data_IF_570659332009
#
_entry.id   IF_570659332009
#
_cell.length_a   1.000
_cell.length_b   1.000
_cell.length_c   1.000
_cell.angle_alpha   90.00
_cell.angle_beta   90.00
_cell.angle_gamma   90.00
#
_symmetry.space_group_name_H-M   'P 1'
#
loop_
_entity.id
_entity.type
_entity.pdbx_description
1 polymer ?
#
# COMPACT_ATOMS: atom_id res chain seq x y z
N UNK A 1 17.30 37.33 -75.04
CA UNK A 1 17.26 36.11 -74.17
C UNK A 1 17.14 36.77 -73.07
N UNK A 2 15.66 36.62 -72.08
CA UNK A 2 15.11 36.95 -70.68
C UNK A 2 15.30 35.70 -70.39
N UNK A 3 16.34 35.49 -68.98
CA UNK A 3 16.62 34.79 -67.89
C UNK A 3 15.20 35.03 -66.99
N UNK A 4 13.87 34.57 -66.93
CA UNK A 4 13.16 34.00 -65.68
C UNK A 4 14.28 33.58 -64.20
N UNK A 5 14.27 34.39 -63.36
CA UNK A 5 14.47 33.83 -62.40
C UNK A 5 13.11 33.30 -61.11
N UNK A 6 13.06 31.87 -61.26
CA UNK A 6 12.04 31.77 -60.12
C UNK A 6 12.29 31.58 -58.55
N UNK A 7 12.14 32.61 -57.80
CA UNK A 7 12.39 32.14 -56.32
C UNK A 7 11.25 31.58 -55.48
N UNK A 8 11.69 30.61 -54.97
CA UNK A 8 11.52 29.70 -54.35
C UNK A 8 11.06 29.89 -52.53
N UNK A 9 9.78 31.04 -52.66
CA UNK A 9 9.43 30.91 -51.22
C UNK A 9 9.73 29.34 -50.64
N UNK A 10 10.16 29.08 -49.27
CA UNK A 10 10.36 28.08 -48.59
C UNK A 10 9.27 28.94 -47.10
N UNK A 11 7.97 28.25 -47.51
CA UNK A 11 7.52 28.69 -46.35
C UNK A 11 7.60 27.54 -44.94
N UNK A 12 8.40 28.30 -44.31
CA UNK A 12 8.57 26.88 -42.91
C UNK A 12 7.69 27.17 -41.99
N UNK A 13 6.79 26.23 -42.28
CA UNK A 13 5.16 25.84 -41.18
C UNK A 13 6.50 25.53 -39.90
N UNK A 14 6.77 26.55 -38.53
CA UNK A 14 6.39 26.18 -37.24
C UNK A 14 5.03 25.86 -36.56
N UNK A 15 5.28 24.13 -37.05
CA UNK A 15 4.33 23.43 -36.35
C UNK A 15 4.47 23.78 -34.50
N UNK A 16 4.10 24.49 -33.65
CA UNK A 16 4.04 24.74 -32.40
C UNK A 16 3.14 23.13 -31.95
N UNK A 17 3.65 22.43 -31.25
CA UNK A 17 3.13 21.35 -30.86
C UNK A 17 2.86 21.96 -29.36
N UNK A 18 1.95 22.52 -29.21
CA UNK A 18 1.37 22.60 -27.84
C UNK A 18 0.97 21.22 -27.07
N UNK A 19 2.08 21.21 -26.19
CA UNK A 19 2.16 20.01 -25.49
C UNK A 19 0.80 20.43 -24.23
N UNK A 20 -0.49 19.05 -24.40
CA UNK A 20 -1.78 19.93 -23.95
C UNK A 20 -0.98 18.97 -22.48
N UNK A 21 -1.34 20.40 -21.64
CA UNK A 21 -0.54 20.03 -19.74
C UNK A 21 -1.67 18.93 -19.53
N UNK A 22 -1.17 17.92 -19.35
CA UNK A 22 -1.91 17.11 -18.51
C UNK A 22 -2.78 17.49 -17.06
N UNK A 23 -4.11 17.23 -17.13
CA UNK A 23 -5.18 17.30 -16.77
C UNK A 23 -5.44 17.29 -15.14
N UNK A 24 -3.63 16.88 -14.85
CA UNK A 24 -3.44 15.86 -13.37
C UNK A 24 -2.62 16.90 -12.43
N UNK A 25 -2.37 16.19 -11.54
CA UNK A 25 -1.81 17.25 -10.20
C UNK A 25 -0.91 15.68 -9.43
N UNK A 26 -0.36 16.07 -8.36
CA UNK A 26 -0.08 14.83 -7.56
C UNK A 26 -0.27 15.32 -5.99
N UNK A 27 -0.64 14.44 -4.84
CA UNK A 27 -0.96 14.55 -4.06
C UNK A 27 0.27 13.88 -2.66
N UNK A 28 0.92 14.63 -2.25
CA UNK A 28 1.50 14.33 -1.32
C UNK A 28 0.82 14.41 0.00
N UNK A 29 1.76 13.72 1.14
CA UNK A 29 1.91 14.36 2.69
C UNK A 29 2.18 13.23 3.72
N UNK A 30 1.99 13.63 4.80
CA UNK A 30 2.87 13.10 5.91
C UNK A 30 1.62 12.27 6.95
N UNK A 31 2.30 11.34 7.32
CA UNK A 31 1.07 10.70 8.46
C UNK A 31 1.74 10.40 9.64
N UNK A 32 1.56 11.04 11.00
CA UNK A 32 1.95 11.16 11.92
C UNK A 32 0.81 10.31 12.97
N UNK A 33 1.35 9.86 14.16
CA UNK A 33 1.10 9.31 15.58
C UNK A 33 1.60 10.57 16.60
N UNK A 34 0.56 11.71 16.97
CA UNK A 34 0.97 12.20 18.26
C UNK A 34 0.61 12.02 19.73
N UNK A 35 0.45 10.76 19.70
CA UNK A 35 -0.24 10.38 21.11
C UNK A 35 1.54 9.30 21.27
N UNK A 36 1.32 8.22 22.48
CA UNK A 36 2.49 7.78 23.23
C UNK A 36 2.53 6.32 22.16
N UNK A 37 3.55 6.07 21.88
CA UNK A 37 4.22 5.54 20.69
C UNK A 37 3.56 3.85 22.17
N UNK A 38 2.80 2.78 21.30
CA UNK A 38 2.50 1.84 21.36
C UNK A 38 3.81 0.96 21.08
N UNK A 39 4.28 0.03 22.13
CA UNK A 39 5.51 -0.92 22.34
C UNK A 39 5.09 -2.07 21.42
N UNK A 40 5.62 -2.59 20.41
CA UNK A 40 5.56 -3.55 19.15
C UNK A 40 5.86 -5.27 20.13
N UNK A 41 5.09 -5.86 20.30
CA UNK A 41 5.91 -7.25 21.48
C UNK A 41 6.87 -7.94 20.27
N UNK A 42 7.61 -8.30 21.08
CA UNK A 42 8.55 -9.52 20.54
C UNK A 42 7.65 -10.83 19.68
N UNK A 43 8.11 -11.33 18.41
CA UNK A 43 7.79 -12.80 18.24
C UNK A 43 8.35 -13.74 19.06
N UNK A 44 7.72 -14.74 19.66
CA UNK A 44 8.00 -15.52 20.34
C UNK A 44 7.79 -17.07 19.19
N UNK A 45 8.67 -17.18 18.11
CA UNK A 45 8.98 -18.13 17.44
C UNK A 45 9.07 -19.53 18.13
N UNK A 46 9.54 -19.97 19.41
CA UNK A 46 9.81 -20.79 19.68
C UNK A 46 8.99 -22.28 19.76
N UNK A 47 7.56 -22.00 19.06
CA UNK A 47 6.80 -23.05 18.82
C UNK A 47 6.97 -23.58 17.52
N UNK A 48 7.86 -22.88 16.66
CA UNK A 48 8.27 -23.28 14.97
C UNK A 48 9.77 -23.73 15.41
N UNK A 49 10.61 -24.46 15.40
CA UNK A 49 11.72 -24.58 15.21
C UNK A 49 12.58 -23.94 14.40
N UNK A 50 11.55 -24.57 13.14
CA UNK A 50 12.39 -23.67 11.90
C UNK A 50 12.16 -22.19 11.66
N UNK A 51 11.06 -22.01 11.90
CA UNK A 51 11.35 -20.27 12.41
C UNK A 51 12.18 -19.89 13.71
N UNK A 52 12.26 -20.01 14.20
CA UNK A 52 13.33 -20.05 15.47
C UNK A 52 15.04 -20.02 15.25
N UNK A 53 15.34 -20.88 14.41
CA UNK A 53 16.38 -21.09 13.61
C UNK A 53 16.90 -20.05 12.49
N UNK A 54 15.60 -20.31 11.69
CA UNK A 54 15.86 -18.77 10.43
C UNK A 54 16.08 -17.19 11.48
N UNK A 55 15.41 -17.23 12.31
CA UNK A 55 15.57 -15.59 12.93
C UNK A 55 16.53 -15.74 14.25
N UNK A 56 17.13 -16.77 14.87
CA UNK A 56 18.58 -16.81 15.71
C UNK A 56 19.06 -15.69 15.23
N UNK A 57 19.17 -15.40 17.24
CA UNK A 57 19.55 -14.02 17.22
C UNK A 57 19.01 -12.38 16.46
N UNK A 58 18.29 -12.72 15.99
CA UNK A 58 17.44 -11.40 15.36
C UNK A 58 15.98 -11.70 16.45
N UNK A 59 15.75 -9.94 17.01
CA UNK A 59 14.58 -9.78 17.50
C UNK A 59 13.39 -9.48 16.40
N UNK A 60 13.02 -10.04 16.32
CA UNK A 60 11.34 -9.88 15.15
C UNK A 60 10.54 -9.28 16.27
N UNK A 61 10.16 -7.70 16.00
CA UNK A 61 8.67 -7.79 16.27
C UNK A 61 7.88 -7.94 15.58
N UNK A 62 6.29 -7.75 16.27
CA UNK A 62 4.73 -8.16 16.03
C UNK A 62 4.65 -6.13 15.27
N UNK A 63 4.62 -5.79 14.31
CA UNK A 63 4.58 -4.59 13.32
C UNK A 63 3.60 -3.95 13.67
N UNK A 64 2.44 -3.97 14.54
CA UNK A 64 1.42 -3.10 15.02
C UNK A 64 1.41 -2.07 14.49
N UNK A 65 2.49 -1.26 15.20
CA UNK A 65 2.63 -0.20 14.93
C UNK A 65 4.08 0.66 14.33
N UNK A 66 4.32 0.70 13.15
CA UNK A 66 5.50 0.86 13.00
C UNK A 66 6.02 2.57 12.63
N UNK A 67 6.27 2.86 13.91
CA UNK A 67 6.17 5.04 14.09
C UNK A 67 7.83 4.98 15.03
N UNK A 68 8.18 6.06 14.04
CA UNK A 68 9.66 6.99 14.63
C UNK A 68 9.46 7.78 15.59
N UNK A 69 10.84 7.75 16.59
CA UNK A 69 10.49 8.74 18.00
C UNK A 69 9.78 10.24 17.58
N UNK A 70 9.86 10.90 15.90
CA UNK A 70 9.01 11.87 15.58
C UNK A 70 7.77 11.53 15.53
N UNK A 71 7.31 10.39 15.69
CA UNK A 71 5.84 10.73 15.17
C UNK A 71 5.20 9.90 14.14
N UNK A 72 6.47 9.89 13.06
CA UNK A 72 6.01 9.60 11.82
C UNK A 72 5.93 7.95 11.77
N UNK A 73 4.22 7.63 11.18
CA UNK A 73 3.49 6.52 11.04
C UNK A 73 3.78 6.07 9.78
N UNK A 74 4.25 4.34 9.46
CA UNK A 74 4.42 3.70 8.52
C UNK A 74 3.13 3.00 8.46
N UNK A 75 3.04 1.78 7.48
CA UNK A 75 2.28 1.21 7.08
C UNK A 75 0.27 1.68 6.93
N UNK A 76 0.83 2.99 6.60
CA UNK A 76 -0.73 3.83 6.59
C UNK A 76 -1.46 3.56 4.75
N UNK A 77 -2.50 3.01 3.93
CA UNK A 77 -3.12 2.46 3.24
C UNK A 77 -3.51 4.12 3.32
N UNK A 78 -2.83 4.61 1.71
CA UNK A 78 -3.96 6.22 1.39
C UNK A 78 -4.71 5.95 0.32
N UNK A 79 -5.68 6.11 -0.33
CA UNK A 79 -6.48 6.22 -1.23
C UNK A 79 -7.57 6.96 -1.74
N UNK A 80 -7.77 7.72 -2.98
CA UNK A 80 -8.89 8.54 -3.37
C UNK A 80 -10.15 7.16 -3.22
N UNK A 81 -10.99 8.38 -3.07
CA UNK A 81 -12.95 8.14 -2.70
C UNK A 81 -13.58 8.76 -3.76
N UNK A 82 -14.07 8.43 -4.36
CA UNK A 82 -15.39 9.13 -5.74
C UNK A 82 -15.07 8.53 -6.84
N UNK A 83 -16.09 9.29 -7.67
CA UNK A 83 -16.35 8.96 -9.39
C UNK A 83 -15.01 9.50 -9.90
N UNK A 84 -14.26 8.59 -10.18
CA UNK A 84 -12.81 8.68 -11.10
C UNK A 84 -12.48 8.15 -12.36
N UNK A 85 -12.43 8.49 -13.30
CA UNK A 85 -12.12 7.55 -14.41
C UNK A 85 -11.49 6.44 -14.20
N UNK A 86 -12.02 5.25 -14.54
CA UNK A 86 -11.10 4.36 -15.01
C UNK A 86 -10.11 4.30 -16.05
N UNK A 87 -8.95 3.45 -15.07
CA UNK A 87 -7.78 3.69 -16.28
C UNK A 87 -7.16 1.97 -16.68
N UNK A 88 -6.42 1.54 -17.57
CA UNK A 88 -6.33 0.26 -17.52
C UNK A 88 -5.68 -0.05 -16.73
N UNK A 89 -5.58 -1.59 -16.06
CA UNK A 89 -5.33 -2.55 -15.47
C UNK A 89 -3.80 -2.60 -15.27
N UNK A 90 -3.00 -2.22 -14.13
CA UNK A 90 -1.28 -2.91 -14.68
C UNK A 90 -0.90 -4.42 -14.42
N UNK A 91 -0.47 -4.62 -16.12
CA UNK A 91 0.30 -6.02 -15.88
C UNK A 91 1.19 -6.48 -15.22
N UNK A 92 1.86 -5.62 -14.40
CA UNK A 92 2.66 -5.99 -13.16
C UNK A 92 1.89 -6.51 -12.22
N UNK A 93 2.39 -7.76 -11.61
CA UNK A 93 1.86 -8.45 -10.14
C UNK A 93 2.13 -7.26 -8.92
N UNK A 94 1.51 -7.37 -7.99
CA UNK A 94 1.87 -7.02 -6.72
C UNK A 94 2.28 -8.00 -6.00
N UNK A 95 3.47 -8.34 -5.05
CA UNK A 95 3.87 -9.35 -4.56
C UNK A 95 3.68 -9.02 -2.96
N UNK A 96 3.45 -10.01 -2.86
CA UNK A 96 3.41 -10.50 -1.44
C UNK A 96 5.02 -11.98 -0.65
N UNK A 97 6.06 -11.78 0.01
CA UNK A 97 6.87 -12.56 0.52
C UNK A 97 6.01 -13.31 1.38
N UNK A 98 6.49 -14.09 1.72
CA UNK A 98 6.79 -14.82 2.57
C UNK A 98 8.20 -15.06 3.24
N UNK A 99 9.14 -14.27 4.28
CA UNK A 99 10.16 -14.37 4.61
C UNK A 99 10.83 -14.32 5.86
N UNK A 100 11.33 -15.29 6.95
CA UNK A 100 11.86 -15.00 7.66
C UNK A 100 10.57 -15.67 8.87
N UNK A 101 9.44 -16.04 8.49
CA UNK A 101 8.41 -16.33 9.14
C UNK A 101 7.45 -15.03 9.50
N UNK A 102 7.41 -14.14 8.02
CA UNK A 102 6.63 -13.18 7.77
C UNK A 102 6.36 -12.69 6.96
N UNK A 103 4.85 -11.94 6.63
CA UNK A 103 4.45 -11.42 5.43
C UNK A 103 5.37 -9.81 4.91
N UNK A 104 6.16 -9.77 3.86
CA UNK A 104 6.92 -8.37 3.49
C UNK A 104 6.17 -8.12 2.05
N UNK A 105 5.53 -7.05 1.81
CA UNK A 105 5.52 -6.05 3.07
C UNK A 105 4.12 -6.03 3.80
N UNK A 106 4.06 -5.34 4.82
CA UNK A 106 2.68 -5.66 5.70
C UNK A 106 1.79 -5.20 5.06
N UNK A 107 1.94 -3.99 4.29
CA UNK A 107 0.66 -3.39 3.79
C UNK A 107 0.47 -3.51 2.15
N UNK A 108 -0.14 -3.64 1.46
CA UNK A 108 -0.27 -3.54 -0.01
C UNK A 108 -1.59 -3.20 -0.29
N UNK A 109 -1.74 -2.25 -1.85
CA UNK A 109 -2.79 -1.70 -2.93
C UNK A 109 -2.68 -2.73 -4.16
N UNK A 110 -3.42 -3.35 -4.37
CA UNK A 110 -3.96 -3.64 -5.33
C UNK A 110 -5.02 -3.61 -5.71
N UNK A 111 -5.30 -3.14 -7.03
CA UNK A 111 -6.48 -3.24 -8.33
C UNK A 111 -7.39 -4.17 -8.21
N UNK A 112 -8.79 -4.50 -8.33
CA UNK A 112 -9.37 -5.30 -8.84
C UNK A 112 -9.55 -5.93 -10.18
N UNK A 113 -8.98 -7.29 -10.07
CA UNK A 113 -8.55 -7.88 -11.28
C UNK A 113 -6.63 -7.91 -11.47
N UNK A 114 -6.06 -7.12 -11.03
CA UNK A 114 -4.83 -6.76 -11.00
C UNK A 114 -4.29 -8.56 -10.15
N UNK A 115 -3.06 -9.14 -10.39
CA UNK A 115 -2.48 -10.21 -10.10
C UNK A 115 -1.53 -9.72 -8.85
N UNK A 116 -2.19 -10.27 -7.18
CA UNK A 116 -1.67 -10.52 -6.57
C UNK A 116 -0.41 -11.73 -6.09
N UNK A 117 0.36 -11.86 -6.31
CA UNK A 117 1.45 -13.14 -6.40
C UNK A 117 1.97 -12.78 -4.42
N UNK A 118 1.67 -14.43 -3.89
CA UNK A 118 2.18 -14.74 -2.75
C UNK A 118 2.91 -15.61 -2.84
N UNK A 119 4.32 -15.47 -2.49
CA UNK A 119 5.81 -16.07 -2.77
C UNK A 119 5.96 -16.70 -1.01
N UNK A 120 6.22 -17.96 -1.07
CA UNK A 120 7.33 -18.78 -0.32
C UNK A 120 8.39 -18.92 -0.25
N UNK A 121 9.05 -17.95 0.43
CA UNK A 121 10.66 -17.50 0.62
C UNK A 121 11.75 -19.03 1.79
N UNK A 122 10.64 -19.53 2.11
CA UNK A 122 11.23 -20.39 3.66
C UNK A 122 10.89 -21.52 3.14
N UNK A 123 12.31 -22.54 3.67
CA UNK A 123 11.88 -23.71 3.30
C UNK A 123 11.28 -24.53 4.59
N UNK A 124 9.97 -23.76 4.57
CA UNK A 124 9.16 -24.55 5.56
C UNK A 124 7.66 -23.96 5.30
N UNK A 125 6.81 -24.94 5.57
CA UNK A 125 5.19 -24.61 5.15
C UNK A 125 4.21 -23.55 5.67
N UNK A 126 4.16 -22.68 5.21
CA UNK A 126 3.12 -21.85 5.65
C UNK A 126 1.91 -21.60 5.05
N UNK A 127 0.53 -20.57 5.26
CA UNK A 127 -0.89 -21.03 4.91
C UNK A 127 -0.44 -19.29 4.41
N UNK A 128 -1.56 -19.48 3.23
CA UNK A 128 -1.82 -17.59 3.12
C UNK A 128 -3.56 -17.80 2.77
N UNK A 129 -4.32 -17.28 3.92
CA UNK A 129 -5.40 -17.28 4.37
C UNK A 129 -5.99 -15.84 4.09
N UNK A 130 -6.67 -15.70 3.27
CA UNK A 130 -7.35 -14.39 2.85
C UNK A 130 -8.61 -14.21 3.74
N UNK A 131 -9.15 -13.58 4.39
CA UNK A 131 -10.40 -12.90 5.26
C UNK A 131 -11.01 -12.17 4.31
N UNK A 132 -12.31 -12.23 4.35
CA UNK A 132 -13.15 -11.00 3.15
C UNK A 132 -14.15 -11.51 3.91
N UNK A 133 -15.04 -10.40 3.80
CA UNK A 133 -16.48 -10.34 3.78
C UNK A 133 -17.32 -9.92 2.33
N UNK A 134 -16.19 -9.90 1.24
CA UNK A 134 -16.82 -9.07 -0.52
C UNK A 134 -16.52 -10.62 -1.04
N UNK A 135 -16.60 -11.55 -1.06
CA UNK A 135 -16.14 -12.92 -1.60
C UNK A 135 -14.98 -12.65 -2.89
N UNK A 136 -14.27 -12.19 -1.42
CA UNK A 136 -12.51 -12.40 -1.47
C UNK A 136 -11.53 -13.16 -1.26
N UNK A 137 -12.23 -13.78 -0.51
CA UNK A 137 -11.46 -14.98 0.36
C UNK A 137 -10.86 -15.86 -0.28
N UNK A 138 -9.70 -16.78 0.51
CA UNK A 138 -8.98 -17.40 -0.38
C UNK A 138 -8.56 -18.12 0.87
N UNK A 139 -7.66 -19.74 0.83
CA UNK A 139 -7.38 -20.45 1.98
C UNK A 139 -6.33 -21.22 1.28
N UNK A 140 -5.01 -21.24 0.98
CA UNK A 140 -3.83 -21.96 0.33
C UNK A 140 -2.50 -22.34 1.07
N UNK A 141 -2.21 -23.81 1.31
CA UNK A 141 -0.98 -24.70 1.74
C UNK A 141 0.03 -24.04 0.63
N UNK A 142 1.30 -23.49 1.24
CA UNK A 142 2.44 -23.28 0.73
C UNK A 142 3.43 -24.33 1.07
N UNK A 143 3.58 -25.87 0.60
CA UNK A 143 4.68 -26.25 1.88
C UNK A 143 5.96 -26.28 1.58
N UNK A 144 6.41 -25.24 0.28
CA UNK A 144 8.02 -25.25 0.38
C UNK A 144 8.63 -24.04 -0.45
N UNK A 145 9.78 -23.36 -0.44
CA UNK A 145 10.37 -22.02 -0.62
C UNK A 145 9.89 -22.57 -2.50
N UNK A 146 9.64 -21.22 -3.18
CA UNK A 146 9.85 -21.06 -4.37
C UNK A 146 8.27 -21.10 -4.83
N UNK A 147 7.35 -21.48 -3.92
CA UNK A 147 5.61 -21.53 -4.10
C UNK A 147 5.37 -20.55 -4.78
N UNK A 148 4.95 -20.32 -5.37
CA UNK A 148 3.63 -18.48 -5.80
C UNK A 148 2.37 -18.73 -5.79
N UNK A 149 1.72 -18.37 -5.11
CA UNK A 149 -0.27 -18.15 -5.38
C UNK A 149 -0.36 -17.06 -5.82
N UNK A 150 -1.07 -16.86 -7.09
CA UNK A 150 -1.28 -16.09 -7.52
C UNK A 150 -3.10 -16.05 -7.34
N UNK A 151 -3.69 -14.69 -7.29
CA UNK A 151 -4.58 -14.31 -6.64
C UNK A 151 -5.00 -12.82 -7.72
N UNK A 152 -6.59 -12.71 -7.65
CA UNK A 152 -6.97 -11.75 -7.90
C UNK A 152 -8.73 -11.14 -7.52
N UNK A 153 -8.21 -10.27 -7.19
CA UNK A 153 -9.80 -9.65 -6.17
C UNK A 153 -10.81 -9.50 -7.19
N UNK A 154 -12.10 -9.80 -7.07
CA UNK A 154 -13.13 -9.64 -7.53
C UNK A 154 -13.51 -8.37 -7.13
N UNK A 155 -13.78 -7.96 -5.64
CA UNK A 155 -14.53 -6.99 -5.02
C UNK A 155 -13.82 -5.83 -4.20
N UNK A 156 -13.93 -4.89 -4.61
CA UNK A 156 -13.40 -3.52 -3.95
C UNK A 156 -13.87 -4.06 -2.41
N UNK A 157 -12.69 -4.27 -1.31
CA UNK A 157 -11.97 -4.41 -0.55
C UNK A 157 -11.23 -3.66 0.49
N UNK A 158 -11.28 -2.90 1.49
CA UNK A 158 -10.37 -1.81 1.72
C UNK A 158 -10.45 -2.43 3.73
N UNK A 159 -9.80 -2.88 4.37
CA UNK A 159 -8.53 -3.56 4.00
C UNK A 159 -8.81 -5.20 4.20
N UNK A 160 -8.53 -6.09 3.36
CA UNK A 160 -8.84 -7.67 3.16
C UNK A 160 -7.16 -7.97 4.48
N UNK A 161 -8.04 -8.83 5.09
CA UNK A 161 -6.99 -9.40 6.30
C UNK A 161 -6.42 -10.83 5.86
N UNK A 162 -4.78 -10.67 5.82
CA UNK A 162 -4.05 -11.93 5.70
C UNK A 162 -3.22 -12.17 6.04
N UNK A 163 -3.30 -13.52 6.92
CA UNK A 163 -3.08 -14.60 8.27
C UNK A 163 -2.20 -15.70 7.47
N UNK A 164 -1.66 -16.33 8.35
CA UNK A 164 -1.16 -17.80 8.10
C UNK A 164 -2.03 -18.54 9.49
N UNK A 165 -1.97 -19.48 8.95
CA UNK A 165 -3.21 -20.23 10.11
C UNK A 165 -2.24 -21.18 10.86
N UNK A 166 -0.95 -21.47 10.57
CA UNK A 166 0.04 -22.24 11.23
C UNK A 166 1.08 -21.06 12.13
N UNK A 167 1.14 -20.20 11.78
CA UNK A 167 1.79 -19.22 12.46
C UNK A 167 1.18 -17.49 12.53
N UNK A 168 0.40 -17.70 13.78
CA UNK A 168 -0.23 -16.78 14.05
C UNK A 168 0.53 -15.44 14.41
N UNK A 169 0.99 -15.45 14.57
CA UNK A 169 1.95 -13.39 13.97
C UNK A 169 2.04 -13.71 12.46
N UNK A 170 1.66 -14.29 11.89
CA UNK A 170 2.17 -14.17 10.55
C UNK A 170 0.62 -13.10 9.93
N UNK A 171 0.86 -11.51 9.97
CA UNK A 171 -0.32 -10.94 9.37
C UNK A 171 0.08 -9.61 8.43
N UNK A 172 -0.64 -9.13 7.28
CA UNK A 172 -0.54 -8.32 6.51
C UNK A 172 -2.15 -8.09 5.86
N UNK A 173 -2.20 -6.82 5.29
CA UNK A 173 -3.08 -6.14 4.54
C UNK A 173 -2.93 -5.49 3.18
N UNK A 174 -4.41 -6.18 2.64
CA UNK A 174 -4.59 -5.93 1.55
C UNK A 174 -5.78 -5.04 0.79
N UNK A 175 -5.20 -3.60 0.56
CA UNK A 175 -6.06 -2.65 0.42
C UNK A 175 -6.55 -2.37 -1.07
N UNK A 176 -7.64 -3.61 -1.33
CA UNK A 176 -8.18 -3.83 -2.82
C UNK A 176 -8.98 -2.68 -3.60
N UNK A 177 -8.54 -1.91 -4.64
CA UNK A 177 -8.99 -0.45 -4.91
C UNK A 177 -9.78 -0.81 -6.49
N UNK A 178 -10.84 -0.01 -6.74
CA UNK A 178 -11.00 0.01 -8.35
C UNK A 178 -9.91 0.70 -9.26
N UNK A 179 -9.97 1.86 -8.78
CA UNK A 179 -9.03 3.01 -8.97
C UNK A 179 -6.93 2.70 -8.66
N UNK A 180 -6.46 3.86 -9.18
CA UNK A 180 -4.83 3.14 -8.71
C UNK A 180 -4.28 4.57 -8.11
N UNK A 181 -5.31 5.16 -7.44
CA UNK A 181 -4.76 6.64 -7.06
C UNK A 181 -4.72 6.10 -5.16
N UNK A 182 -3.64 5.54 -5.22
CA UNK A 182 -3.27 5.36 -3.69
C UNK A 182 -1.81 4.94 -3.55
N UNK A 183 -1.28 5.04 -2.11
CA UNK A 183 -0.40 4.36 -1.91
C UNK A 183 0.18 4.04 -0.32
N UNK A 184 1.09 3.77 0.37
CA UNK A 184 1.21 3.26 1.56
C UNK A 184 2.30 3.82 1.89
N UNK A 185 2.26 5.01 3.19
CA UNK A 185 3.19 5.71 3.58
C UNK A 185 4.25 4.78 3.95
N UNK A 186 5.69 4.76 4.17
CA UNK A 186 7.05 4.65 4.37
C UNK A 186 7.41 4.98 5.25
N UNK A 187 8.74 4.08 5.78
CA UNK A 187 9.08 4.56 7.27
C UNK A 187 9.64 5.94 7.69
N UNK A 188 9.66 6.81 7.14
CA UNK A 188 9.34 8.78 7.20
C UNK A 188 7.80 8.77 7.14
N UNK A 189 6.92 8.14 6.85
CA UNK A 189 5.28 8.46 7.55
C UNK A 189 4.80 9.03 6.46
N UNK A 190 5.75 9.33 5.33
CA UNK A 190 5.38 9.72 3.74
C UNK A 190 4.62 9.02 2.92
N UNK A 191 3.69 9.81 2.22
CA UNK A 191 3.24 8.93 0.81
C UNK A 191 2.92 9.88 -0.59
N UNK A 192 3.01 9.33 -1.70
CA UNK A 192 2.74 10.41 -2.51
C UNK A 192 1.88 9.54 -3.62
N UNK A 193 0.85 10.25 -4.20
CA UNK A 193 0.07 9.68 -5.36
C UNK A 193 0.23 10.40 -6.61
N UNK A 194 0.63 9.79 -7.49
CA UNK A 194 0.57 11.08 -8.97
C UNK A 194 -0.36 10.90 -9.83
N UNK A 195 0.12 11.84 -10.76
CA UNK A 195 -1.40 11.65 -11.73
C UNK A 195 -2.73 11.76 -11.62
N UNK A 196 -2.81 12.47 -10.24
CA UNK A 196 -4.30 12.22 -10.01
C UNK A 196 -5.32 13.61 -11.03
N UNK A 197 -6.08 13.05 -12.00
CA UNK A 197 -6.95 14.12 -12.52
C UNK A 197 -7.16 15.22 -11.28
N UNK A 198 -7.42 16.51 -12.18
CA UNK A 198 -8.04 17.43 -11.21
C UNK A 198 -9.79 17.88 -10.65
N UNK A 199 -9.43 18.08 -9.77
CA UNK A 199 -10.72 17.73 -9.00
C UNK A 199 -11.10 17.86 -7.74
N UNK A 200 -12.29 17.53 -7.08
CA UNK A 200 -11.98 17.33 -5.35
C UNK A 200 -12.71 16.24 -4.90
N UNK A 201 -11.58 15.37 -3.98
CA UNK A 201 -12.01 14.06 -3.71
C UNK A 201 -12.27 14.01 -2.49
N UNK A 202 -12.54 12.40 -1.70
CA UNK A 202 -11.99 12.15 -0.39
C UNK A 202 -11.07 11.26 -0.30
N UNK A 203 -9.78 11.69 0.39
CA UNK A 203 -9.01 11.09 0.43
C UNK A 203 -9.57 10.50 1.79
N UNK A 204 -8.82 9.16 1.96
CA UNK A 204 -8.87 7.87 3.18
C UNK A 204 -7.72 7.67 3.49
N UNK A 205 -6.86 7.59 4.72
CA UNK A 205 -6.31 7.09 5.36
C UNK A 205 -6.60 5.66 6.35
N UNK A 206 -6.12 4.64 5.97
CA UNK A 206 -6.36 3.47 7.05
C UNK A 206 -5.17 3.18 7.43
N UNK A 207 -5.04 2.97 8.90
CA UNK A 207 -3.82 1.90 9.74
C UNK A 207 -4.73 0.20 10.61
N UNK A 208 -4.24 -0.43 10.52
CA UNK A 208 -4.87 -1.59 10.71
C UNK A 208 -4.86 -1.49 12.18
N UNK A 209 -4.05 -1.05 13.09
CA UNK A 209 -4.85 -0.44 14.87
C UNK A 209 -5.63 0.82 14.87
N UNK A 210 -5.48 1.98 14.07
CA UNK A 210 -6.51 2.99 14.20
C UNK A 210 -7.35 3.24 13.44
N UNK A 211 -7.99 2.01 12.38
CA UNK A 211 -8.96 2.03 11.33
C UNK A 211 -8.56 3.36 10.52
N UNK A 212 -9.95 4.01 9.84
CA UNK A 212 -9.88 4.89 8.36
C UNK A 212 -10.08 6.58 9.45
N UNK A 213 -9.16 6.92 8.82
CA UNK A 213 -9.76 8.68 9.11
C UNK A 213 -9.86 9.27 7.20
N UNK A 214 -10.67 10.38 7.20
CA UNK A 214 -10.38 11.20 6.00
C UNK A 214 -10.30 12.45 6.04
N UNK A 215 -9.93 12.82 4.63
CA UNK A 215 -10.17 14.76 4.51
C UNK A 215 -10.38 14.72 3.19
N UNK A 216 -11.33 15.88 2.78
CA UNK A 216 -11.16 16.70 1.42
C UNK A 216 -10.07 16.87 0.91
N UNK A 217 -9.64 16.95 -0.47
CA UNK A 217 -8.60 17.33 -1.26
C UNK A 217 -9.41 17.67 -2.47
N UNK A 218 -8.62 18.86 -2.91
CA UNK A 218 -8.82 19.76 -4.25
C UNK A 218 -7.20 19.40 -4.75
N UNK A 219 -7.08 19.30 -5.97
CA UNK A 219 -6.16 18.53 -7.01
C UNK A 219 -6.28 19.24 -7.99
N UNK A 220 -5.36 20.24 -8.25
CA UNK A 220 -4.81 21.06 -9.20
C UNK A 220 -4.03 21.06 -10.41
N UNK A 221 -4.84 20.88 -11.54
CA UNK A 221 -3.57 20.62 -12.86
C UNK A 221 -2.12 21.35 -12.69
N UNK A 222 -1.04 20.25 -12.98
CA UNK A 222 0.23 20.69 -12.86
C UNK A 222 0.41 21.44 -10.98
N UNK A 223 -0.40 20.61 -10.29
CA UNK A 223 0.42 21.25 -9.08
C UNK A 223 0.73 20.26 -7.78
N UNK A 224 1.18 20.48 -6.89
CA UNK A 224 1.19 19.24 -6.17
C UNK A 224 0.56 19.89 -4.83
N UNK A 225 -0.58 18.76 -4.38
CA UNK A 225 -1.55 19.16 -3.14
C UNK A 225 -1.00 18.17 -1.80
N UNK A 226 -0.57 18.94 -0.74
CA UNK A 226 0.11 18.56 0.79
C UNK A 226 -1.27 18.40 1.48
N UNK A 227 -1.23 17.13 1.80
CA UNK A 227 -2.52 17.19 2.88
C UNK A 227 -1.52 15.97 3.81
N UNK A 228 -2.29 16.08 5.27
CA UNK A 228 -1.20 15.47 6.05
C UNK A 228 -2.50 14.88 6.81
N UNK A 229 -2.08 13.46 7.79
CA UNK A 229 -3.30 12.50 8.56
C UNK A 229 -2.09 12.49 9.76
N UNK A 230 -2.88 12.89 11.22
CA UNK A 230 -2.64 12.63 12.47
C UNK A 230 -3.25 11.47 13.18
N UNK A 231 -3.09 10.44 13.49
CA UNK A 231 -3.91 9.53 14.11
C UNK A 231 -3.33 10.04 16.57
N UNK A 232 -4.15 10.26 17.02
CA UNK A 232 -4.05 10.38 18.61
C UNK A 232 -3.52 8.81 19.19
N UNK A 233 -3.49 7.74 18.68
CA UNK A 233 -3.56 6.48 19.41
C UNK A 233 -4.52 6.00 20.18
N UNK A 234 -5.75 7.43 20.21
CA UNK A 234 -7.00 6.71 20.77
C UNK A 234 -8.06 6.11 19.68
N UNK A 235 -7.93 6.30 18.92
CA UNK A 235 -9.12 5.61 17.68
C UNK A 235 -9.50 3.99 17.92
N UNK A 236 -10.40 4.32 17.97
CA UNK A 236 -10.89 2.55 17.70
C UNK A 236 -11.01 1.86 16.56
N UNK A 237 -9.80 0.49 16.73
CA UNK A 237 -9.22 -0.21 15.89
C UNK A 237 -10.73 -1.12 15.47
N UNK A 238 -10.49 -1.67 13.91
CA UNK A 238 -11.92 -2.13 13.34
C UNK A 238 -11.67 -3.83 13.67
N UNK A 239 -10.09 -3.88 14.33
CA UNK A 239 -9.50 -5.40 14.63
C UNK A 239 -9.14 -5.78 16.24
N UNK A 240 -9.63 -6.73 16.61
CA UNK A 240 -9.51 -7.03 18.07
C UNK A 240 -7.99 -6.99 17.80
N UNK A 241 -7.59 -6.20 18.17
CA UNK A 241 -5.53 -6.71 18.84
C UNK A 241 -5.51 -6.93 20.42
N UNK A 242 -4.51 -8.34 20.75
CA UNK A 242 -4.28 -8.05 22.35
C UNK A 242 -4.00 -7.01 22.44
N UNK A 243 -4.47 -7.03 23.86
CA UNK A 243 -3.89 -5.90 24.38
C UNK A 243 -2.64 -5.61 24.63
N UNK A 244 -1.32 -4.80 24.45
CA UNK A 244 -0.32 -4.83 24.56
C UNK A 244 0.20 -3.97 25.84
N UNK A 245 0.39 -5.04 26.63
CA UNK A 245 0.83 -4.67 28.00
C UNK A 245 2.31 -4.65 27.80
N UNK A 246 2.58 -3.43 27.66
CA UNK A 246 4.03 -2.65 27.85
C UNK A 246 4.80 -3.57 29.27
N UNK A 247 5.05 -4.42 29.00
CA UNK A 247 5.91 -4.77 30.58
C UNK A 247 6.71 -3.41 30.70
N UNK A 248 6.64 -2.75 32.26
CA UNK A 248 6.99 -2.06 32.91
C UNK A 248 8.56 -2.43 32.97
N UNK A 249 9.89 -2.12 32.63
CA UNK A 249 11.38 -2.36 32.68
C UNK A 249 11.69 -1.66 34.17
#
# INVERSE_FOLDING_TARGET
>A
MRRVVFAFFVCLILTARAFAQANTGTIKGHVRLSGKLPGNPIIRMGMDPMCAKINAGKRILQEYVVATVDGSLANVFVRLQGNIPQTPISSQPVVIDQRGCVYAPRVVGVRVGQVLQIKNSDALTHNVHGLSGKDNSFNVGQSAAGMVYQWKAKNEEVMLHLKCDIHNWMNAYIGVVTNPYFAVSDTTGTFQIDKVPAGTYTLQAWHERFGPTMKTVTVKAGAVTTIDFTYTGNEKSMFAFPEIHVAAD
#
